data_IF_576027191221
#
_entry.id   IF_576027191221
#
_cell.length_a   1.000
_cell.length_b   1.000
_cell.length_c   1.000
_cell.angle_alpha   90.00
_cell.angle_beta   90.00
_cell.angle_gamma   90.00
#
_symmetry.space_group_name_H-M   'P 1'
#
loop_
_entity.id
_entity.type
_entity.pdbx_description
1 polymer ?
#
# COMPACT_ATOMS: atom_id res chain seq x y z
N UNK A 1 -2.29 -1.41 3.55
CA UNK A 1 -1.41 -0.75 2.38
C UNK A 1 -0.62 0.41 2.89
N UNK A 2 0.78 -0.03 2.82
CA UNK A 2 1.98 1.53 3.36
C UNK A 2 1.26 2.38 1.83
N UNK A 3 1.63 4.02 2.65
CA UNK A 3 1.68 4.72 1.77
C UNK A 3 2.53 5.80 1.62
N UNK A 4 3.27 5.70 0.77
CA UNK A 4 4.56 6.48 0.74
C UNK A 4 4.35 7.83 0.33
N UNK A 5 4.95 9.21 1.07
CA UNK A 5 4.72 10.02 1.23
C UNK A 5 6.60 10.58 -0.09
N UNK A 6 6.24 10.96 -1.19
CA UNK A 6 7.14 11.52 -1.87
C UNK A 6 7.59 13.10 -2.34
N UNK A 7 8.67 13.28 -2.23
CA UNK A 7 9.64 14.58 -2.72
C UNK A 7 10.50 14.58 -3.61
N UNK A 8 9.89 15.54 -4.80
CA UNK A 8 10.49 15.48 -5.80
C UNK A 8 11.78 16.78 -5.54
N UNK A 9 13.05 16.82 -5.07
CA UNK A 9 13.98 18.11 -5.04
C UNK A 9 14.42 18.96 -6.17
N UNK A 10 13.92 18.52 -7.30
CA UNK A 10 14.00 19.60 -8.41
C UNK A 10 13.20 20.39 -8.30
N UNK A 11 11.82 20.22 -8.14
CA UNK A 11 10.80 20.69 -8.42
C UNK A 11 9.69 21.42 -7.45
N UNK A 12 10.14 20.58 -5.97
CA UNK A 12 9.68 20.96 -4.60
C UNK A 12 8.05 20.35 -4.73
N UNK A 13 7.83 19.14 -5.49
CA UNK A 13 6.48 18.17 -5.33
C UNK A 13 6.37 17.36 -4.38
N UNK A 14 5.82 17.57 -3.68
CA UNK A 14 5.41 16.32 -2.76
C UNK A 14 4.03 15.52 -3.20
N UNK A 15 4.29 14.21 -3.09
CA UNK A 15 3.04 13.77 -3.62
C UNK A 15 2.68 12.09 -3.01
N UNK A 16 1.59 11.19 -2.85
CA UNK A 16 1.59 9.89 -2.47
C UNK A 16 1.41 8.71 -3.61
N UNK A 17 2.55 7.99 -3.03
CA UNK A 17 2.82 6.53 -3.47
C UNK A 17 2.05 5.67 -2.98
N UNK A 18 1.42 4.66 -3.53
CA UNK A 18 1.09 3.07 -2.93
C UNK A 18 1.89 2.15 -3.16
N UNK A 19 2.57 1.21 -2.41
CA UNK A 19 2.84 -0.33 -2.61
C UNK A 19 2.02 -1.25 -2.19
N UNK A 20 1.24 -2.30 -2.92
CA UNK A 20 0.80 -3.52 -2.17
C UNK A 20 1.64 -4.13 -1.08
N UNK A 21 0.76 -4.75 -0.31
CA UNK A 21 1.26 -5.61 0.52
C UNK A 21 1.56 -6.54 0.54
N UNK A 22 2.67 -6.80 0.73
CA UNK A 22 3.56 -7.90 0.61
C UNK A 22 4.50 -8.71 -0.56
N UNK A 23 4.50 -6.98 -1.01
CA UNK A 23 4.98 -6.49 -3.13
C UNK A 23 6.35 -5.90 -2.04
N UNK A 24 7.21 -5.64 -3.40
CA UNK A 24 8.88 -5.04 -3.10
C UNK A 24 8.39 -3.49 -3.51
N UNK A 25 8.89 -2.86 -2.52
CA UNK A 25 9.33 -1.30 -2.83
C UNK A 25 9.24 -1.32 -4.43
N UNK A 26 9.15 -0.08 -5.28
CA UNK A 26 9.76 0.33 -6.52
C UNK A 26 11.13 0.20 -6.15
N UNK A 27 12.10 0.25 -6.94
CA UNK A 27 13.49 0.34 -6.90
C UNK A 27 13.98 2.06 -7.46
N UNK A 28 12.82 2.60 -7.91
CA UNK A 28 13.12 4.04 -8.75
C UNK A 28 11.57 4.28 -8.49
N UNK A 29 11.55 5.90 -8.28
CA UNK A 29 10.36 7.28 -8.05
C UNK A 29 10.84 8.60 -9.44
N UNK A 30 9.26 8.27 -9.71
CA UNK A 30 9.67 9.48 -10.93
C UNK A 30 7.80 10.64 -10.22
N UNK A 31 9.02 11.79 -10.54
CA UNK A 31 8.17 12.73 -10.20
C UNK A 31 7.19 13.01 -11.09
N UNK A 32 5.85 12.89 -10.60
CA UNK A 32 4.29 13.03 -11.65
C UNK A 32 3.90 14.27 -11.87
N UNK A 33 5.20 15.28 -11.46
CA UNK A 33 4.76 16.82 -12.40
C UNK A 33 5.69 17.00 -13.14
N UNK A 34 7.12 16.92 -13.00
CA UNK A 34 8.18 17.10 -13.65
C UNK A 34 9.10 15.82 -14.59
N UNK A 35 8.65 14.83 -14.22
CA UNK A 35 9.25 13.87 -14.99
C UNK A 35 10.98 13.22 -14.16
N UNK A 36 11.07 13.69 -13.36
CA UNK A 36 12.85 13.73 -12.64
C UNK A 36 12.45 12.36 -11.77
N UNK A 37 13.68 11.67 -12.25
CA UNK A 37 13.91 10.32 -11.65
C UNK A 37 14.55 10.70 -10.08
N UNK A 38 14.65 11.72 -9.73
CA UNK A 38 15.02 12.25 -8.25
C UNK A 38 14.29 11.98 -7.15
N UNK A 39 13.42 12.05 -7.46
CA UNK A 39 12.15 11.93 -6.64
C UNK A 39 12.13 10.46 -5.39
N UNK A 40 12.10 10.62 -4.14
CA UNK A 40 12.33 9.61 -3.67
C UNK A 40 11.43 9.71 -2.13
N UNK A 41 10.87 8.62 -1.40
CA UNK A 41 10.27 8.73 -0.07
C UNK A 41 10.75 9.38 0.74
N UNK A 42 9.96 10.45 1.75
CA UNK A 42 10.12 11.06 2.53
C UNK A 42 9.89 10.46 3.79
N UNK A 43 8.41 10.48 3.78
CA UNK A 43 8.07 9.29 4.84
C UNK A 43 7.64 7.88 4.18
N UNK A 44 6.61 6.82 5.40
CA UNK A 44 6.12 5.74 5.22
C UNK A 44 4.91 5.34 6.44
N UNK A 45 3.71 5.33 5.92
CA UNK A 45 2.66 5.47 6.31
C UNK A 45 2.25 3.86 6.51
N UNK A 46 2.64 2.73 7.65
CA UNK A 46 2.29 1.57 7.92
C UNK A 46 0.52 1.30 8.06
N UNK A 47 0.05 2.09 7.51
CA UNK A 47 -1.22 1.97 7.91
C UNK A 47 -2.27 0.17 7.62
N UNK A 48 -2.46 -0.40 8.54
CA UNK A 48 -3.45 -1.74 7.70
C UNK A 48 -4.41 -1.22 7.06
N UNK A 49 -4.91 -1.65 5.72
CA UNK A 49 -6.20 -1.53 5.08
C UNK A 49 -7.01 -2.31 5.31
N UNK A 50 -8.26 -1.74 6.06
CA UNK A 50 -9.22 -3.08 6.59
C UNK A 50 -9.70 -4.14 5.16
N UNK A 51 -9.21 -4.01 3.99
CA UNK A 51 -9.24 -4.86 3.47
C UNK A 51 -8.37 -6.00 2.84
N UNK A 52 -6.98 -5.38 4.16
CA UNK A 52 -5.99 -6.40 4.34
C UNK A 52 -5.41 -7.38 5.50
N UNK A 53 -6.80 -6.78 6.08
CA UNK A 53 -7.31 -7.80 7.25
C UNK A 53 -7.56 -9.08 7.16
N UNK A 54 -7.00 -10.38 8.30
CA UNK A 54 -7.74 -11.71 8.11
C UNK A 54 -9.10 -11.75 7.68
N UNK A 55 -9.70 -11.58 6.73
CA UNK A 55 -11.28 -12.19 5.91
C UNK A 55 -11.71 -13.55 7.28
N UNK A 56 -12.48 -13.17 7.76
CA UNK A 56 -13.11 -13.35 8.84
C UNK A 56 -13.36 -15.30 7.99
N UNK A 57 -13.72 -16.63 8.46
CA UNK A 57 -13.86 -17.57 7.80
C UNK A 57 -14.62 -17.35 6.56
N UNK A 58 -14.43 -17.57 5.25
CA UNK A 58 -15.63 -17.00 4.05
C UNK A 58 -16.36 -17.33 4.26
N UNK A 59 -16.91 -17.01 2.54
CA UNK A 59 -18.88 -17.07 2.09
C UNK A 59 -18.97 -18.14 2.83
N UNK A 60 -20.72 -18.32 3.73
CA UNK A 60 -21.31 -19.57 3.72
C UNK A 60 -21.76 -20.42 2.65
N UNK A 61 -21.09 -20.15 1.32
CA UNK A 61 -21.73 -20.75 0.14
C UNK A 61 -20.67 -21.83 -0.40
N UNK A 62 -19.35 -21.43 0.03
CA UNK A 62 -18.10 -22.04 0.02
C UNK A 62 -17.24 -22.79 0.88
N UNK A 63 -18.22 -22.93 2.20
CA UNK A 63 -17.70 -23.30 3.26
C UNK A 63 -16.95 -23.18 4.61
N UNK A 64 -16.84 -21.39 4.03
CA UNK A 64 -16.64 -21.05 5.42
C UNK A 64 -18.04 -20.88 6.86
N UNK A 65 -18.18 -21.78 7.44
CA UNK A 65 -18.50 -21.87 8.41
C UNK A 65 -18.96 -23.30 8.99
N UNK A 66 -18.03 -24.25 9.59
CA UNK A 66 -18.39 -25.60 10.18
C UNK A 66 -18.09 -25.01 12.08
N UNK A 67 -19.20 -24.23 12.69
CA UNK A 67 -18.58 -24.09 13.71
C UNK A 67 -19.60 -25.05 14.14
N UNK A 68 -19.03 -26.49 14.41
CA UNK A 68 -19.16 -27.49 15.41
C UNK A 68 -19.24 -27.34 16.90
N UNK A 69 -20.32 -26.64 17.30
CA UNK A 69 -20.30 -26.75 19.53
C UNK A 69 -21.54 -28.35 19.79
N UNK A 70 -20.89 -29.05 19.98
CA UNK A 70 -21.93 -30.42 20.49
C UNK A 70 -21.08 -30.09 21.66
#
# INVERSE_FOLDING_TARGET
>A
MPIYELQCPKCNHQFKGLVMANTQAPKEWVCSHCDSHEAKPIHVYENIHPLENEHAAGCPCCGGTSRNNF
#
